data_IF_543252743906
#
_entry.id   IF_543252743906
#
_cell.length_a   1.000
_cell.length_b   1.000
_cell.length_c   1.000
_cell.angle_alpha   90.00
_cell.angle_beta   90.00
_cell.angle_gamma   90.00
#
_symmetry.space_group_name_H-M   'P 1'
#
loop_
_entity.id
_entity.type
_entity.pdbx_description
1 polymer ?
#
# COMPACT_ATOMS: atom_id res chain seq x y z
N UNK A 1 10.55 7.23 17.79
CA UNK A 1 11.24 7.14 16.09
C UNK A 1 12.34 5.77 16.58
N UNK A 2 12.17 4.45 16.08
CA UNK A 2 13.52 3.57 16.44
C UNK A 2 14.70 3.94 15.25
N UNK A 3 15.31 4.22 15.46
CA UNK A 3 16.83 4.22 14.92
C UNK A 3 17.46 2.69 14.12
N UNK A 4 17.09 2.18 12.74
CA UNK A 4 17.42 1.12 12.45
C UNK A 4 19.02 1.60 11.93
N UNK A 5 19.41 -0.05 11.49
CA UNK A 5 21.15 0.63 10.68
C UNK A 5 20.25 0.48 9.41
N UNK A 6 21.19 1.58 8.56
CA UNK A 6 21.30 1.87 7.43
C UNK A 6 22.42 2.06 6.68
N UNK A 7 22.45 1.66 5.31
CA UNK A 7 23.08 1.21 4.51
C UNK A 7 23.17 1.94 3.24
N UNK A 8 23.84 2.78 2.51
CA UNK A 8 23.54 3.52 1.29
C UNK A 8 24.64 3.21 0.21
N UNK A 9 23.91 2.22 -0.22
CA UNK A 9 24.14 1.49 -2.17
C UNK A 9 23.73 2.39 -3.01
N UNK A 10 24.46 2.81 -3.42
CA UNK A 10 24.13 3.51 -5.11
C UNK A 10 23.13 4.66 -4.36
N UNK A 11 22.19 4.51 -5.29
CA UNK A 11 21.02 5.89 -4.87
C UNK A 11 20.19 4.68 -4.35
N UNK A 12 19.99 3.82 -3.97
CA UNK A 12 19.22 3.47 -3.30
C UNK A 12 19.55 3.36 -0.91
N UNK A 13 18.51 3.03 -0.23
CA UNK A 13 19.24 2.85 1.23
C UNK A 13 18.67 1.29 1.61
N UNK A 14 19.47 0.74 2.26
CA UNK A 14 19.26 -0.66 2.31
C UNK A 14 18.85 -0.20 4.01
N UNK A 15 18.01 -0.78 4.76
CA UNK A 15 17.58 -0.84 6.56
C UNK A 15 17.53 -2.20 7.08
N UNK A 16 18.42 -2.57 8.48
CA UNK A 16 18.01 -3.54 8.41
C UNK A 16 17.38 -3.77 9.98
N UNK A 17 15.87 -4.26 9.80
CA UNK A 17 15.21 -4.23 10.94
C UNK A 17 15.34 -5.35 11.61
N UNK A 18 15.40 -5.35 13.22
CA UNK A 18 14.69 -6.29 13.75
C UNK A 18 16.03 -6.20 15.40
N UNK A 19 16.02 -6.48 16.13
CA UNK A 19 16.83 -6.71 17.68
C UNK A 19 17.41 -7.94 17.44
N UNK A 20 16.33 -9.18 17.39
CA UNK A 20 17.50 -10.41 17.67
C UNK A 20 17.98 -11.49 16.18
N UNK A 21 17.02 -10.96 15.05
CA UNK A 21 17.02 -11.43 13.95
C UNK A 21 17.22 -10.25 12.66
N UNK A 22 18.28 -9.56 12.26
CA UNK A 22 18.57 -8.42 11.46
C UNK A 22 18.38 -8.43 9.99
N UNK A 23 17.30 -8.24 9.16
CA UNK A 23 16.50 -8.71 7.97
C UNK A 23 16.61 -7.21 7.46
N UNK A 24 17.95 -7.21 6.32
CA UNK A 24 17.86 -6.35 5.44
C UNK A 24 16.68 -6.19 4.55
N UNK A 25 16.37 -5.08 4.25
CA UNK A 25 15.75 -4.62 2.93
C UNK A 25 15.98 -3.25 2.45
N UNK A 26 15.48 -3.57 1.10
CA UNK A 26 15.62 -2.01 0.17
C UNK A 26 14.49 -1.12 0.91
N UNK A 27 14.89 0.13 1.22
CA UNK A 27 14.03 1.36 1.97
C UNK A 27 13.09 1.61 0.87
N UNK A 28 11.61 1.43 1.37
CA UNK A 28 10.91 1.98 0.47
C UNK A 28 10.58 1.42 -0.79
N UNK A 29 11.09 -0.12 -1.16
CA UNK A 29 11.29 -1.09 -2.22
C UNK A 29 9.97 -1.03 -2.73
N UNK A 30 8.78 -0.66 -2.41
CA UNK A 30 7.64 -1.05 -3.47
C UNK A 30 7.30 -0.20 -3.61
N UNK A 31 7.66 1.49 -3.63
CA UNK A 31 7.91 2.55 -3.98
C UNK A 31 9.25 3.45 -4.77
N UNK A 32 10.01 2.61 -5.04
CA UNK A 32 11.01 2.53 -6.00
C UNK A 32 10.75 2.10 -7.31
N UNK A 33 11.27 3.38 -8.34
CA UNK A 33 11.09 3.18 -9.47
C UNK A 33 11.65 1.81 -9.73
N UNK A 34 11.33 0.75 -10.65
CA UNK A 34 11.59 -0.44 -10.88
C UNK A 34 13.02 0.01 -11.81
N UNK A 35 13.73 0.82 -12.27
CA UNK A 35 14.76 1.03 -13.04
C UNK A 35 16.06 1.27 -11.61
N UNK A 36 15.65 1.84 -10.40
CA UNK A 36 16.38 2.39 -9.48
C UNK A 36 16.29 1.47 -8.87
N UNK A 37 16.15 -0.41 -9.34
CA UNK A 37 16.32 -0.92 -8.05
C UNK A 37 17.80 -1.56 -8.24
N UNK A 38 18.23 -2.29 -7.51
CA UNK A 38 19.58 -2.51 -7.21
C UNK A 38 19.74 -4.00 -8.02
N UNK A 39 20.90 -4.40 -8.77
CA UNK A 39 20.56 -5.69 -8.61
C UNK A 39 20.94 -6.50 -7.39
N UNK A 40 20.08 -7.65 -6.81
CA UNK A 40 20.38 -8.70 -5.67
C UNK A 40 21.78 -8.53 -5.70
N UNK A 41 22.73 -9.32 -6.88
CA UNK A 41 23.47 -10.37 -6.56
C UNK A 41 24.32 -9.23 -6.07
N UNK A 42 24.97 -7.79 -6.39
CA UNK A 42 25.75 -6.80 -6.20
C UNK A 42 24.95 -6.39 -4.45
N UNK A 43 24.17 -6.02 -3.91
CA UNK A 43 23.51 -6.09 -2.66
C UNK A 43 23.83 -7.21 -1.94
N UNK A 44 23.91 -7.97 -1.89
CA UNK A 44 24.33 -9.45 -1.19
C UNK A 44 25.83 -9.08 -1.02
N UNK A 45 26.55 -9.01 -2.22
CA UNK A 45 28.40 -8.78 -1.97
C UNK A 45 28.49 -7.80 -1.35
N UNK A 46 27.77 -6.51 -1.30
CA UNK A 46 28.25 -5.44 -0.15
C UNK A 46 27.55 -6.02 0.70
N UNK A 47 26.60 -6.25 1.16
CA UNK A 47 26.27 -6.77 2.56
C UNK A 47 27.06 -7.68 3.19
N UNK A 48 27.44 -8.77 2.54
CA UNK A 48 28.41 -9.71 2.86
C UNK A 48 30.00 -9.53 3.20
N UNK A 49 30.58 -7.97 2.81
CA UNK A 49 31.44 -7.44 3.20
C UNK A 49 31.79 -6.84 4.10
N UNK A 50 30.27 -6.54 4.79
CA UNK A 50 30.38 -5.54 6.15
C UNK A 50 30.66 -6.26 7.35
N UNK A 51 31.47 -5.70 8.42
CA UNK A 51 31.59 -6.35 9.31
C UNK A 51 30.70 -7.01 10.22
N UNK A 52 29.56 -5.95 10.38
CA UNK A 52 28.32 -6.00 11.42
C UNK A 52 27.48 -6.05 10.23
N UNK A 53 27.22 -7.22 9.64
CA UNK A 53 26.24 -7.72 8.38
C UNK A 53 24.77 -8.07 9.09
N UNK A 54 23.95 -7.37 8.27
CA UNK A 54 22.42 -8.82 8.69
C UNK A 54 22.54 -9.67 8.42
N UNK A 55 21.75 -10.44 9.17
CA UNK A 55 21.36 -12.36 9.62
C UNK A 55 21.28 -12.32 7.63
N UNK A 56 19.90 -11.71 7.48
CA UNK A 56 18.65 -11.95 6.00
C UNK A 56 19.23 -10.76 5.64
N UNK A 57 18.97 -10.50 3.72
CA UNK A 57 18.65 -9.83 2.86
C UNK A 57 17.14 -10.15 2.23
N UNK A 58 16.44 -9.34 2.24
CA UNK A 58 15.28 -9.89 1.57
C UNK A 58 14.73 -8.30 0.62
N UNK A 59 14.35 -9.14 -1.20
CA UNK A 59 14.03 -8.01 -1.66
C UNK A 59 12.47 -9.04 -2.61
N UNK A 60 11.77 -7.74 -3.41
CA UNK A 60 10.40 -8.73 -4.09
C UNK A 60 10.77 -8.29 -5.68
N UNK A 61 10.20 -9.65 -6.73
CA UNK A 61 10.15 -9.33 -7.83
C UNK A 61 8.98 -8.02 -7.89
N UNK A 62 9.08 -6.99 -9.58
CA UNK A 62 7.82 -5.98 -9.46
C UNK A 62 7.10 -6.65 -10.46
N UNK A 63 5.53 -6.32 -10.34
CA UNK A 63 4.60 -6.47 -11.41
C UNK A 63 5.50 -6.53 -12.57
N UNK A 64 5.18 -6.89 -13.55
CA UNK A 64 4.13 -8.33 -14.03
C UNK A 64 4.81 -9.52 -13.63
N UNK A 65 6.39 -8.85 -13.22
CA UNK A 65 7.48 -10.34 -13.45
C UNK A 65 7.36 -11.81 -11.93
N UNK A 66 5.97 -12.17 -12.42
CA UNK A 66 5.72 -13.49 -11.56
C UNK A 66 6.47 -14.68 -11.60
N UNK A 67 7.39 -14.44 -12.52
CA UNK A 67 8.56 -15.99 -12.99
C UNK A 67 9.43 -15.63 -12.20
N UNK A 68 9.73 -16.74 -11.07
CA UNK A 68 11.08 -16.01 -10.37
C UNK A 68 11.99 -16.33 -11.34
N UNK A 69 13.38 -15.19 -10.90
CA UNK A 69 14.25 -14.89 -11.76
C UNK A 69 15.52 -15.41 -11.00
N UNK A 70 15.81 -15.74 -9.62
CA UNK A 70 16.90 -15.31 -9.12
C UNK A 70 16.46 -16.94 -8.23
N UNK A 71 17.80 -17.66 -8.27
CA UNK A 71 17.82 -18.89 -7.34
C UNK A 71 18.04 -19.00 -6.05
N UNK A 72 17.91 -17.99 -5.34
CA UNK A 72 17.58 -17.78 -3.50
C UNK A 72 15.46 -18.15 -3.18
N UNK A 73 15.83 -19.30 -2.17
CA UNK A 73 14.81 -19.26 -1.22
C UNK A 73 14.17 -18.08 -1.23
N UNK A 74 12.59 -18.60 -1.80
CA UNK A 74 11.45 -17.25 -2.04
C UNK A 74 10.18 -18.16 -1.65
N UNK A 75 9.80 -16.60 -1.41
CA UNK A 75 7.89 -17.01 -0.74
C UNK A 75 7.34 -16.47 -1.82
N UNK A 76 5.55 -16.19 -1.75
CA UNK A 76 4.95 -15.87 -2.15
C UNK A 76 4.52 -14.45 -1.32
N UNK A 77 4.68 -13.29 -1.90
CA UNK A 77 4.08 -12.09 -1.77
C UNK A 77 2.73 -12.25 -2.58
N UNK A 78 1.68 -11.15 -2.28
CA UNK A 78 0.64 -10.87 -3.03
C UNK A 78 0.20 -9.57 -3.21
N UNK A 79 0.00 -9.05 -4.14
CA UNK A 79 0.06 -7.35 -4.61
C UNK A 79 -1.56 -7.67 -5.05
N UNK A 80 -2.62 -6.76 -4.87
CA UNK A 80 -4.00 -6.11 -5.61
C UNK A 80 -3.46 -5.68 -7.02
N UNK A 81 -4.04 -5.97 -7.99
CA UNK A 81 -3.71 -5.74 -9.30
C UNK A 81 -5.17 -6.05 -10.13
N UNK A 82 -5.37 -4.74 -10.64
CA UNK A 82 -6.54 -4.34 -12.10
C UNK A 82 -5.27 -4.61 -13.07
N UNK A 83 -5.16 -5.49 -13.97
CA UNK A 83 -4.92 -5.38 -15.45
C UNK A 83 -5.85 -4.58 -15.94
N UNK A 84 -4.89 -3.49 -17.31
CA UNK A 84 -5.64 -2.20 -18.05
C UNK A 84 -5.65 -2.59 -19.41
N UNK A 85 -6.44 -2.53 -20.34
CA UNK A 85 -6.11 -2.49 -21.87
C UNK A 85 -6.88 -1.36 -22.00
N UNK A 86 -7.84 -0.95 -21.48
CA UNK A 86 -8.72 -0.20 -21.68
C UNK A 86 -10.16 -0.03 -20.61
N UNK A 87 -10.52 1.35 -20.71
CA UNK A 87 -11.44 2.04 -19.54
C UNK A 87 -13.12 1.30 -19.75
N UNK A 88 -13.14 1.26 -20.79
CA UNK A 88 -14.12 0.58 -20.99
C UNK A 88 -14.27 -1.38 -20.68
N UNK A 89 -13.16 -1.79 -20.77
CA UNK A 89 -12.74 -3.02 -20.74
C UNK A 89 -13.24 -3.61 -19.09
N UNK A 90 -12.22 -2.29 -18.58
CA UNK A 90 -12.48 -2.44 -16.87
C UNK A 90 -14.00 -2.48 -16.43
N UNK A 91 -14.97 -1.44 -16.93
CA UNK A 91 -15.87 -1.25 -16.46
C UNK A 91 -16.83 -1.90 -16.62
N UNK A 92 -16.92 -2.29 -17.64
CA UNK A 92 -18.09 -3.48 -18.56
C UNK A 92 -17.46 -4.33 -18.22
N UNK A 93 -16.54 -5.69 -17.61
CA UNK A 93 -16.21 -6.94 -17.71
C UNK A 93 -15.66 -7.04 -15.97
N UNK A 94 -14.84 -5.96 -15.86
CA UNK A 94 -13.62 -6.58 -14.77
C UNK A 94 -14.59 -6.29 -13.18
N UNK A 95 -15.70 -5.49 -13.16
CA UNK A 95 -15.98 -4.70 -12.22
C UNK A 95 -17.56 -5.47 -11.61
N UNK A 96 -18.03 -5.78 -10.49
CA UNK A 96 -19.51 -6.16 -10.18
C UNK A 96 -20.37 -5.01 -10.58
N UNK A 97 -21.84 -5.57 -11.34
CA UNK A 97 -22.57 -4.49 -11.37
C UNK A 97 -22.78 -3.27 -10.43
N UNK A 98 -22.25 -3.32 -8.98
CA UNK A 98 -22.57 -2.87 -7.31
C UNK A 98 -21.89 -1.58 -8.20
N UNK A 99 -20.53 -2.06 -7.75
CA UNK A 99 -19.37 -0.94 -8.42
C UNK A 99 -19.41 -0.03 -9.42
N UNK A 100 -19.83 -0.49 -10.47
CA UNK A 100 -20.14 0.59 -11.87
C UNK A 100 -21.89 1.23 -11.10
N UNK A 101 -22.68 0.95 -10.61
CA UNK A 101 -23.73 1.07 -9.79
C UNK A 101 -23.43 2.63 -9.34
N UNK A 102 -22.24 2.21 -8.24
CA UNK A 102 -21.57 3.12 -6.82
C UNK A 102 -20.92 4.04 -7.99
N UNK A 103 -19.98 4.04 -9.41
CA UNK A 103 -19.49 5.10 -9.98
C UNK A 103 -20.75 6.18 -10.53
N UNK A 104 -21.64 5.52 -11.27
CA UNK A 104 -22.76 6.31 -11.74
C UNK A 104 -23.67 6.92 -10.30
N UNK A 105 -23.60 6.40 -9.91
CA UNK A 105 -24.16 7.34 -8.23
C UNK A 105 -23.23 8.73 -7.87
N UNK A 106 -22.02 8.13 -7.93
CA UNK A 106 -21.60 9.45 -6.96
C UNK A 106 -21.44 10.75 -8.46
N UNK A 107 -21.32 10.32 -9.73
CA UNK A 107 -21.91 11.54 -10.39
C UNK A 107 -23.08 12.15 -10.43
N UNK A 108 -24.20 10.97 -10.13
CA UNK A 108 -25.64 11.65 -10.17
C UNK A 108 -25.68 12.61 -8.57
N UNK A 109 -24.65 11.97 -7.67
CA UNK A 109 -24.73 12.60 -6.10
C UNK A 109 -23.83 14.28 -6.38
N UNK A 110 -23.66 14.52 -7.43
CA UNK A 110 -22.56 15.85 -7.79
C UNK A 110 -21.22 15.66 -7.28
N UNK A 111 -20.93 14.44 -7.70
CA UNK A 111 -18.99 14.35 -7.24
C UNK A 111 -18.39 14.39 -8.32
N UNK A 112 -17.89 15.22 -8.52
CA UNK A 112 -16.58 15.69 -9.57
C UNK A 112 -15.13 15.16 -9.31
N UNK A 113 -14.28 14.55 -10.00
CA UNK A 113 -12.89 14.34 -9.97
C UNK A 113 -11.95 15.38 -10.72
N UNK A 114 -10.96 15.84 -9.78
CA UNK A 114 -9.80 16.57 -10.94
C UNK A 114 -8.36 16.06 -10.37
N UNK A 115 -7.91 16.31 -11.23
CA UNK A 115 -6.30 16.34 -11.27
C UNK A 115 -5.66 17.71 -10.65
N UNK A 116 -5.45 17.35 -9.32
CA UNK A 116 -5.06 19.27 -8.74
C UNK A 116 -3.40 19.00 -8.54
N UNK A 117 -2.71 20.17 -8.41
CA UNK A 117 -1.15 20.42 -7.90
C UNK A 117 -1.07 20.02 -6.58
N UNK A 118 -0.03 19.71 -6.21
CA UNK A 118 0.58 19.16 -4.93
C UNK A 118 0.86 20.44 -4.24
N UNK A 119 -0.66 21.51 -3.51
CA UNK A 119 -0.21 23.01 -2.81
C UNK A 119 -0.45 22.74 -1.56
N UNK A 120 -0.84 23.86 -0.99
CA UNK A 120 -1.17 23.89 0.41
C UNK A 120 -2.99 23.64 0.52
N UNK A 121 -3.30 24.07 -1.04
CA UNK A 121 -4.87 23.89 -0.60
C UNK A 121 -5.60 22.44 -0.29
N UNK A 122 -4.44 21.69 -1.35
CA UNK A 122 -4.67 20.31 -1.78
C UNK A 122 -4.49 19.93 -0.22
N UNK A 123 -2.99 20.04 0.81
CA UNK A 123 -2.86 19.58 1.54
C UNK A 123 -3.57 19.88 2.78
N UNK A 124 -4.18 21.19 2.57
CA UNK A 124 -5.67 21.54 3.31
C UNK A 124 -6.67 20.89 3.76
N UNK A 125 -6.82 20.45 2.29
CA UNK A 125 -8.29 19.23 1.83
C UNK A 125 -8.03 17.84 2.79
N UNK A 126 -6.74 17.35 2.19
CA UNK A 126 -6.18 16.41 3.21
C UNK A 126 -6.32 16.39 4.58
N UNK A 127 -5.69 17.72 5.09
CA UNK A 127 -5.81 17.27 6.67
C UNK A 127 -7.40 17.82 7.03
N UNK A 128 -7.98 18.33 6.23
CA UNK A 128 -9.88 18.34 6.31
C UNK A 128 -10.45 16.73 6.47
N UNK A 129 -10.08 16.02 5.12
CA UNK A 129 -10.26 14.93 6.07
C UNK A 129 -9.59 13.60 7.24
N UNK A 130 -8.58 14.42 7.22
CA UNK A 130 -7.90 13.32 8.17
C UNK A 130 -8.70 14.06 9.61
N UNK A 131 -8.76 15.07 9.59
CA UNK A 131 -9.52 15.35 11.12
C UNK A 131 -10.66 15.31 11.48
N UNK A 132 -11.48 14.66 10.10
CA UNK A 132 -12.87 14.32 10.55
C UNK A 132 -13.24 13.64 12.03
N UNK A 133 -12.41 12.44 11.69
CA UNK A 133 -12.49 11.28 12.95
C UNK A 133 -11.54 10.98 13.65
N UNK A 134 -11.05 10.82 15.26
CA UNK A 134 -9.84 9.97 15.19
C UNK A 134 -10.01 8.52 14.92
N UNK A 135 -11.36 8.04 15.20
CA UNK A 135 -11.50 6.45 14.25
C UNK A 135 -12.41 6.53 13.40
N UNK A 136 -11.56 5.65 12.48
CA UNK A 136 -11.62 5.38 11.13
C UNK A 136 -11.34 3.57 10.90
N UNK A 137 -12.87 3.12 10.65
CA UNK A 137 -13.07 1.69 10.83
C UNK A 137 -12.77 1.13 11.74
N UNK A 138 -13.25 1.41 13.02
CA UNK A 138 -13.16 0.86 14.24
C UNK A 138 -11.77 0.96 14.56
N UNK A 139 -10.59 1.57 14.24
CA UNK A 139 -9.43 1.92 14.88
C UNK A 139 -9.38 3.13 14.85
N UNK A 140 -8.09 3.32 15.84
CA UNK A 140 -7.50 4.82 15.93
C UNK A 140 -6.87 5.15 15.08
N UNK A 141 -7.02 6.29 14.02
CA UNK A 141 -6.24 7.04 12.58
C UNK A 141 -5.48 7.73 12.95
N UNK A 142 -3.94 7.15 12.70
CA UNK A 142 -2.63 7.33 13.03
C UNK A 142 -2.68 8.62 12.47
N UNK A 143 -3.20 9.58 10.95
CA UNK A 143 -3.18 10.77 10.43
C UNK A 143 -3.81 11.80 10.72
N UNK A 144 -4.94 11.28 12.07
CA UNK A 144 -5.69 12.31 12.84
C UNK A 144 -4.93 13.23 13.74
N UNK A 145 -5.07 14.81 13.68
CA UNK A 145 -4.42 15.78 14.96
C UNK A 145 -2.93 16.24 13.83
N UNK A 146 -2.61 15.78 12.89
CA UNK A 146 -1.20 15.93 12.41
C UNK A 146 -1.17 17.17 12.01
N UNK A 147 -0.13 18.21 12.02
CA UNK A 147 0.25 19.12 11.40
C UNK A 147 0.44 19.69 10.51
N UNK A 148 0.34 20.86 9.44
CA UNK A 148 0.53 20.73 8.32
C UNK A 148 1.32 20.15 7.75
N UNK A 149 2.78 20.45 8.35
CA UNK A 149 4.25 20.56 7.84
C UNK A 149 4.20 18.69 7.59
N UNK A 150 4.22 18.16 8.83
CA UNK A 150 4.09 16.64 8.31
C UNK A 150 2.71 15.87 7.51
N UNK A 151 1.45 16.26 7.46
CA UNK A 151 0.66 16.11 6.35
C UNK A 151 1.66 16.32 4.97
N UNK A 152 2.15 17.56 4.79
CA UNK A 152 2.58 17.85 3.53
C UNK A 152 3.56 16.90 3.21
N UNK A 153 4.43 16.62 4.36
CA UNK A 153 5.66 15.61 3.95
C UNK A 153 5.82 14.42 3.55
N UNK A 154 4.65 13.83 4.28
CA UNK A 154 3.90 12.14 4.04
C UNK A 154 3.73 12.33 2.70
N UNK A 155 2.74 13.48 2.81
CA UNK A 155 1.93 12.87 1.10
C UNK A 155 2.81 13.94 -0.09
N UNK A 156 3.76 14.55 0.35
CA UNK A 156 4.12 15.31 -0.29
C UNK A 156 5.79 13.95 -1.60
N UNK A 157 5.58 13.07 -0.59
CA UNK A 157 6.70 11.67 -1.08
C UNK A 157 6.22 11.69 -2.63
N UNK A 158 7.71 11.48 -3.80
CA UNK A 158 7.26 10.42 -5.09
C UNK A 158 6.76 11.78 -6.07
N UNK A 159 6.84 12.85 -5.11
CA UNK A 159 5.94 14.09 -5.87
C UNK A 159 6.28 14.53 -7.27
N UNK A 160 7.17 13.93 -7.84
CA UNK A 160 7.95 13.77 -9.35
C UNK A 160 7.35 12.92 -10.18
N UNK A 161 6.67 12.06 -9.29
CA UNK A 161 6.33 10.57 -10.11
C UNK A 161 4.76 10.91 -9.47
N UNK A 162 4.47 11.22 -8.82
CA UNK A 162 2.88 11.38 -8.66
C UNK A 162 1.85 12.60 -9.19
N UNK A 163 0.61 11.77 -9.39
CA UNK A 163 -0.38 12.02 -9.68
C UNK A 163 -1.71 11.98 -9.09
N UNK A 164 -2.03 13.66 -8.15
CA UNK A 164 -2.70 13.79 -7.12
C UNK A 164 -4.20 14.32 -7.47
N UNK A 165 -5.11 12.90 -7.66
CA UNK A 165 -6.86 13.35 -7.49
C UNK A 165 -7.39 14.15 -6.35
N UNK A 166 -8.38 14.70 -6.54
CA UNK A 166 -9.18 15.44 -5.48
C UNK A 166 -10.63 15.10 -5.80
N UNK A 167 -11.46 14.31 -5.12
CA UNK A 167 -13.24 14.57 -5.07
C UNK A 167 -13.17 15.69 -4.58
N UNK A 168 -14.30 16.52 -5.24
CA UNK A 168 -15.55 17.78 -4.76
C UNK A 168 -16.86 17.17 -4.54
N UNK A 169 -17.65 17.69 -3.87
CA UNK A 169 -18.44 17.68 -3.78
C UNK A 169 -19.16 19.10 -2.93
N UNK A 170 -20.43 20.03 -3.39
CA UNK A 170 -20.66 20.90 -2.83
C UNK A 170 -19.22 22.45 -3.01
N UNK A 171 -18.59 22.27 -3.76
CA UNK A 171 -17.24 23.13 -3.38
C UNK A 171 -16.46 22.87 -2.54
N UNK A 172 -16.31 21.58 -1.29
CA UNK A 172 -15.54 20.96 -0.31
C UNK A 172 -14.64 19.57 -1.30
N UNK A 173 -13.83 19.69 -1.05
CA UNK A 173 -12.78 18.42 -1.08
C UNK A 173 -13.19 17.50 -0.09
N UNK A 174 -13.79 16.22 -0.54
CA UNK A 174 -14.25 15.30 -0.01
C UNK A 174 -13.62 13.97 0.38
N UNK A 175 -12.92 13.81 -0.94
CA UNK A 175 -12.06 12.87 -0.76
C UNK A 175 -10.89 13.02 -1.90
N UNK A 176 -9.61 12.48 -1.36
CA UNK A 176 -8.65 12.23 -2.20
C UNK A 176 -7.72 10.73 -2.80
N UNK A 177 -6.98 10.68 -3.79
CA UNK A 177 -6.24 9.47 -4.09
C UNK A 177 -4.76 9.86 -4.74
N UNK A 178 -3.83 9.40 -4.20
CA UNK A 178 -2.66 9.71 -4.64
C UNK A 178 -1.86 8.82 -5.78
N UNK A 179 -1.62 8.51 -6.65
CA UNK A 179 -1.13 7.58 -7.62
C UNK A 179 0.61 7.86 -8.05
N UNK A 180 1.17 6.88 -7.60
CA UNK A 180 2.47 7.00 -8.01
C UNK A 180 2.60 6.47 -9.26
N UNK A 181 3.90 7.15 -10.47
CA UNK A 181 3.96 6.36 -11.58
C UNK A 181 5.09 5.62 -11.18
N UNK A 182 5.15 4.41 -12.22
CA UNK A 182 6.21 3.45 -12.39
C UNK A 182 6.12 2.98 -14.08
N UNK A 183 7.38 2.62 -14.27
CA UNK A 183 7.09 2.37 -16.21
C UNK A 183 6.09 1.01 -16.07
N UNK A 184 5.53 0.39 -15.79
CA UNK A 184 4.68 -0.60 -16.40
C UNK A 184 3.21 -0.59 -15.50
N UNK A 185 3.57 -0.33 -14.25
CA UNK A 185 2.51 0.01 -13.35
C UNK A 185 2.34 1.19 -12.64
N UNK A 186 1.11 1.37 -12.13
CA UNK A 186 1.08 2.64 -11.40
C UNK A 186 0.47 2.22 -10.10
N UNK A 187 0.79 2.49 -8.75
CA UNK A 187 0.39 2.56 -7.19
C UNK A 187 -0.59 3.45 -6.42
N UNK A 188 -1.35 2.97 -6.04
CA UNK A 188 -2.53 3.69 -5.41
C UNK A 188 -1.54 4.13 -4.32
N UNK A 189 -1.21 4.93 -3.38
CA UNK A 189 -0.09 5.08 -2.07
C UNK A 189 -1.42 5.46 -1.09
N UNK A 190 -2.37 5.90 -1.31
CA UNK A 190 -3.74 6.29 -0.70
C UNK A 190 -4.62 6.89 -1.27
N UNK A 191 -5.79 6.22 -0.77
CA UNK A 191 -7.29 6.73 -1.25
C UNK A 191 -8.59 6.78 -0.16
N UNK A 192 -8.52 8.00 0.08
CA UNK A 192 -9.25 8.61 1.30
C UNK A 192 -10.30 9.24 0.98
N UNK A 193 -11.98 9.25 2.32
CA UNK A 193 -12.69 9.98 1.82
C UNK A 193 -13.18 10.61 2.90
N UNK A 194 -14.04 11.69 3.15
CA UNK A 194 -15.02 12.06 4.23
C UNK A 194 -15.93 11.15 4.24
N UNK A 195 -16.00 10.46 5.53
CA UNK A 195 -17.03 9.52 6.83
C UNK A 195 -18.79 10.22 5.80
N UNK A 196 -18.80 11.50 6.36
CA UNK A 196 -20.11 12.35 5.95
C UNK A 196 -20.62 11.97 4.44
N UNK A 197 -19.44 11.88 3.88
CA UNK A 197 -19.81 11.95 2.37
C UNK A 197 -19.58 10.82 1.68
N UNK A 198 -19.45 9.27 2.59
CA UNK A 198 -19.76 8.02 2.04
C UNK A 198 -20.72 7.71 1.40
N UNK A 199 -21.69 8.13 1.54
CA UNK A 199 -23.18 7.61 0.77
C UNK A 199 -22.59 8.19 -0.26
N UNK A 200 -22.05 9.46 -1.00
CA UNK A 200 -21.59 9.92 -2.51
C UNK A 200 -20.60 9.00 -2.71
N UNK A 201 -20.40 8.09 -2.53
CA UNK A 201 -19.43 6.88 -2.88
C UNK A 201 -17.87 7.87 -3.45
N UNK A 202 -17.30 8.77 -3.02
CA UNK A 202 -16.24 9.42 -3.53
C UNK A 202 -14.68 8.21 -3.76
N UNK A 203 -14.64 7.43 -3.10
CA UNK A 203 -13.95 6.60 -3.63
C UNK A 203 -14.03 5.54 -4.67
N UNK A 204 -15.21 5.33 -5.25
CA UNK A 204 -15.27 4.80 -6.56
C UNK A 204 -15.51 5.94 -7.89
N UNK A 205 -15.73 7.17 -7.38
CA UNK A 205 -15.00 8.13 -8.77
C UNK A 205 -14.20 8.42 -7.89
N UNK A 206 -13.40 8.35 -7.67
CA UNK A 206 -11.38 8.26 -7.58
C UNK A 206 -10.89 7.45 -8.14
N UNK A 207 -11.31 6.02 -7.87
CA UNK A 207 -10.66 4.76 -8.60
C UNK A 207 -10.67 4.99 -10.07
N UNK A 208 -12.46 5.23 -10.12
CA UNK A 208 -12.86 5.12 -11.99
C UNK A 208 -11.81 6.25 -12.71
N UNK A 209 -11.31 7.52 -12.09
CA UNK A 209 -10.54 8.60 -12.55
C UNK A 209 -8.95 7.77 -12.60
N UNK A 210 -8.73 7.21 -11.39
CA UNK A 210 -7.11 6.66 -11.69
C UNK A 210 -7.22 5.49 -12.81
N UNK A 211 -8.08 4.71 -12.88
CA UNK A 211 -8.41 4.12 -14.18
C UNK A 211 -8.01 4.35 -15.31
N UNK A 212 -9.04 5.43 -15.50
CA UNK A 212 -9.17 6.23 -17.26
C UNK A 212 -7.45 6.90 -16.98
N UNK A 213 -6.92 7.82 -16.37
CA UNK A 213 -5.63 7.97 -16.12
C UNK A 213 -4.49 7.24 -16.45
N UNK A 214 -4.60 6.11 -15.99
CA UNK A 214 -4.06 4.65 -16.21
C UNK A 214 -4.15 4.42 -17.71
N UNK A 215 -4.80 3.90 -18.48
CA UNK A 215 -5.21 3.43 -19.51
C UNK A 215 -5.13 4.86 -20.24
N UNK A 216 -4.97 6.07 -20.37
CA UNK A 216 -4.83 7.25 -20.88
C UNK A 216 -3.09 7.26 -20.77
N UNK A 217 -2.67 6.95 -20.42
CA UNK A 217 -1.16 6.86 -20.12
C UNK A 217 -0.27 5.17 -20.71
N UNK A 218 -1.55 3.96 -21.07
CA UNK A 218 -0.93 3.12 -21.76
C UNK A 218 -0.48 2.24 -20.56
N UNK A 219 -0.68 2.66 -19.35
CA UNK A 219 -0.07 1.86 -17.93
C UNK A 219 -0.63 0.69 -17.67
N UNK A 220 -0.25 -0.90 -18.04
CA UNK A 220 -1.40 -1.98 -17.88
C UNK A 220 -1.26 -1.86 -16.85
N UNK A 221 -0.76 -1.91 -15.58
CA UNK A 221 -1.35 -2.63 -14.19
C UNK A 221 -1.47 -1.57 -13.15
N UNK A 222 -2.80 -1.44 -12.59
CA UNK A 222 -2.71 -0.70 -11.89
C UNK A 222 -3.04 -1.58 -10.38
N UNK A 223 -2.08 -1.17 -8.99
CA UNK A 223 -1.74 -1.33 -7.74
C UNK A 223 -2.14 -1.06 -6.86
N UNK A 224 -2.74 -1.85 -5.64
CA UNK A 224 -3.29 -1.25 -4.48
C UNK A 224 -2.46 -1.76 -3.15
N UNK A 225 -1.49 -1.97 -3.19
CA UNK A 225 -0.38 -2.84 -1.99
C UNK A 225 -0.85 -3.95 -1.90
N UNK A 226 -1.36 -4.85 -0.75
CA UNK A 226 -1.13 -6.28 -0.94
C UNK A 226 -2.91 -6.76 -0.48
N UNK A 227 -2.84 -7.64 -1.83
CA UNK A 227 -4.36 -8.37 -1.84
C UNK A 227 -5.03 -9.04 -0.66
N UNK A 228 -3.93 -9.61 0.33
CA UNK A 228 -4.59 -10.02 1.62
C UNK A 228 -3.60 -9.91 2.33
N UNK A 229 -4.18 -9.06 3.44
CA UNK A 229 -3.31 -8.70 4.73
C UNK A 229 -3.76 -9.83 5.86
N UNK A 230 -2.40 -10.47 5.66
CA UNK A 230 -2.36 -12.00 6.65
C UNK A 230 -3.47 -12.70 6.44
N UNK A 231 -4.61 -13.25 7.50
CA UNK A 231 -5.65 -14.35 7.08
C UNK A 231 -6.83 -13.28 6.99
N UNK A 232 -6.95 -12.29 6.74
CA UNK A 232 -8.36 -11.26 6.99
C UNK A 232 -8.24 -11.58 5.39
N UNK A 233 -9.52 -12.56 4.84
CA UNK A 233 -10.05 -12.63 3.77
C UNK A 233 -11.41 -11.67 3.66
N UNK A 234 -12.13 -11.42 4.28
CA UNK A 234 -12.89 -10.74 4.29
C UNK A 234 -13.11 -9.54 5.11
N UNK A 235 -12.69 -8.53 4.45
CA UNK A 235 -12.66 -7.35 5.30
C UNK A 235 -13.05 -6.39 4.42
N UNK A 236 -13.88 -5.07 4.52
CA UNK A 236 -14.17 -3.80 4.09
C UNK A 236 -13.03 -3.50 2.70
N UNK A 237 -11.72 -3.75 3.25
CA UNK A 237 -11.10 -3.02 1.85
C UNK A 237 -10.77 -4.26 1.17
N UNK A 238 -11.12 -5.45 1.23
CA UNK A 238 -10.81 -6.96 0.31
C UNK A 238 -11.77 -7.04 -0.52
N UNK A 239 -13.06 -7.01 0.08
CA UNK A 239 -14.25 -6.46 -0.87
C UNK A 239 -14.20 -5.29 -1.92
N UNK A 240 -13.68 -3.97 -1.20
CA UNK A 240 -13.56 -2.90 -2.19
C UNK A 240 -13.23 -3.43 -3.48
N UNK A 241 -11.54 -4.07 -3.28
CA UNK A 241 -10.65 -4.86 -4.00
C UNK A 241 -11.55 -5.44 -5.15
N UNK A 242 -12.03 -6.61 -4.83
CA UNK A 242 -12.68 -7.54 -5.57
C UNK A 242 -13.79 -7.07 -5.92
N UNK A 243 -14.61 -6.01 -5.59
CA UNK A 243 -15.57 -5.25 -6.48
C UNK A 243 -15.56 -4.38 -7.33
N UNK A 244 -14.01 -3.80 -7.29
CA UNK A 244 -13.54 -2.93 -8.27
C UNK A 244 -12.50 -3.70 -9.08
N UNK A 245 -12.54 -4.73 -9.44
CA UNK A 245 -11.67 -5.28 -10.19
C UNK A 245 -10.66 -5.45 -9.84
N UNK A 246 -9.75 -5.38 -9.03
CA UNK A 246 -8.86 -6.00 -8.27
C UNK A 246 -8.87 -7.23 -8.41
N UNK A 247 -7.49 -7.99 -8.69
CA UNK A 247 -7.59 -9.49 -8.99
C UNK A 247 -5.60 -9.48 -7.44
N UNK A 248 -5.86 -10.85 -7.23
CA UNK A 248 -4.31 -11.21 -6.68
C UNK A 248 -3.16 -11.64 -7.85
N UNK A 249 -2.54 -11.41 -7.78
CA UNK A 249 -1.28 -11.69 -7.96
C UNK A 249 -0.22 -11.55 -7.13
N UNK A 250 0.38 -12.86 -7.44
CA UNK A 250 1.75 -13.44 -6.25
C UNK A 250 2.72 -12.85 -6.85
N UNK A 251 3.89 -12.72 -6.38
CA UNK A 251 5.42 -11.97 -6.54
C UNK A 251 6.03 -13.23 -6.23
N UNK A 252 7.26 -13.50 -6.36
CA UNK A 252 8.01 -14.06 -5.93
C UNK A 252 9.19 -12.48 -4.43
N UNK A 253 9.18 -13.11 -3.54
CA UNK A 253 9.73 -12.63 -2.53
C UNK A 253 11.20 -13.30 -2.08
N UNK A 254 12.74 -12.78 -2.38
CA UNK A 254 13.76 -13.46 -2.03
C UNK A 254 13.82 -13.26 -0.69
N UNK A 255 14.71 -14.27 -0.29
CA UNK A 255 15.51 -14.30 1.19
C UNK A 255 16.77 -15.30 1.06
N UNK A 256 17.81 -14.08 0.97
CA UNK A 256 19.21 -14.52 1.18
C UNK A 256 19.67 -14.44 2.54
N UNK A 257 20.08 -15.61 3.06
CA UNK A 257 21.15 -15.53 4.05
C UNK A 257 22.33 -15.41 4.11
N UNK A 258 22.60 -14.52 4.93
CA UNK A 258 24.31 -13.56 4.68
C UNK A 258 25.15 -13.98 6.11
N UNK A 259 24.54 -15.13 7.15
CA UNK A 259 25.07 -15.71 8.16
C UNK A 259 24.52 -16.53 8.62
N UNK A 260 25.30 -17.54 8.98
CA UNK A 260 24.88 -19.05 9.82
C UNK A 260 23.51 -19.33 10.91
N UNK A 261 23.34 -17.87 11.08
CA UNK A 261 22.44 -17.29 11.78
C UNK A 261 20.91 -17.37 10.84
N UNK A 262 21.09 -16.56 10.03
CA UNK A 262 20.50 -16.06 9.15
C UNK A 262 19.53 -17.66 8.93
N UNK A 263 20.82 -17.94 7.92
CA UNK A 263 20.05 -19.51 6.82
C UNK A 263 19.84 -20.35 7.75
N UNK A 264 20.00 -20.85 9.27
CA UNK A 264 18.99 -21.34 10.09
C UNK A 264 17.68 -20.85 10.65
N UNK A 265 17.67 -19.82 10.86
CA UNK A 265 16.18 -18.58 10.69
C UNK A 265 15.61 -18.85 9.77
N UNK A 266 15.84 -19.20 8.78
CA UNK A 266 15.39 -19.29 7.19
C UNK A 266 14.36 -20.75 7.34
N UNK A 267 15.67 -21.50 7.35
CA UNK A 267 15.10 -22.90 7.29
C UNK A 267 13.90 -23.58 8.42
N UNK A 268 13.95 -23.05 9.67
CA UNK A 268 12.91 -22.82 10.89
C UNK A 268 11.61 -21.69 10.78
N UNK A 269 11.66 -21.09 9.48
CA UNK A 269 10.93 -19.85 9.09
C UNK A 269 10.71 -19.10 10.34
N UNK A 270 11.86 -18.93 10.55
CA UNK A 270 11.28 -17.69 12.06
C UNK A 270 11.94 -16.43 11.65
N UNK A 271 11.76 -16.42 10.22
CA UNK A 271 11.76 -14.93 9.53
C UNK A 271 10.48 -14.18 9.63
N UNK A 272 9.37 -15.24 9.27
CA UNK A 272 7.97 -14.75 9.09
C UNK A 272 7.67 -13.92 10.45
N UNK A 273 6.88 -12.85 10.37
CA UNK A 273 6.00 -11.98 11.13
C UNK A 273 5.57 -13.08 12.37
N UNK A 274 5.44 -12.63 13.79
CA UNK A 274 4.79 -13.39 14.60
C UNK A 274 3.59 -13.58 14.61
N UNK A 275 2.61 -12.35 13.30
CA UNK A 275 1.28 -12.27 12.99
C UNK A 275 0.54 -13.19 11.98
N UNK A 276 1.49 -13.98 11.50
CA UNK A 276 2.16 -14.92 10.27
C UNK A 276 1.72 -16.29 10.83
N UNK A 277 2.56 -16.39 12.12
CA UNK A 277 2.66 -17.55 12.57
C UNK A 277 1.68 -18.14 13.54
N UNK A 278 1.00 -16.85 14.12
CA UNK A 278 -0.06 -17.04 15.41
C UNK A 278 -1.55 -17.45 14.46
N UNK A 279 -2.10 -18.62 14.89
CA UNK A 279 -3.07 -18.91 14.25
C UNK A 279 -4.53 -18.00 13.93
N UNK A 280 -4.73 -17.97 13.27
CA UNK A 280 -6.26 -17.07 13.36
C UNK A 280 -7.51 -17.16 14.54
N UNK A 281 -7.91 -18.49 14.85
CA UNK A 281 -8.57 -18.44 16.14
C UNK A 281 -8.23 -17.50 17.54
N UNK A 282 -6.86 -17.73 17.43
CA UNK A 282 -6.12 -16.99 18.59
C UNK A 282 -6.15 -15.65 18.58
N UNK A 283 -5.68 -15.14 17.24
CA UNK A 283 -5.57 -13.53 16.56
C UNK A 283 -7.18 -12.98 17.13
N UNK A 284 -8.39 -13.44 16.19
CA UNK A 284 -9.58 -13.18 16.70
C UNK A 284 -10.35 -13.47 17.80
N UNK A 285 -9.27 -13.50 18.73
CA UNK A 285 -10.19 -13.14 20.23
C UNK A 285 -9.20 -12.89 20.68
N UNK A 286 -7.90 -12.06 20.39
CA UNK A 286 -7.11 -10.90 20.77
C UNK A 286 -7.53 -9.94 20.33
N UNK A 287 -8.31 -9.65 18.91
CA UNK A 287 -9.00 -8.67 18.76
C UNK A 287 -10.21 -8.63 19.22
N UNK A 288 -11.28 -9.30 19.57
CA UNK A 288 -12.27 -9.16 19.99
C UNK A 288 -12.00 -8.55 21.43
N UNK A 289 -11.40 -8.93 22.35
CA UNK A 289 -10.68 -8.50 23.30
C UNK A 289 -10.13 -7.47 23.50
N UNK A 290 -9.36 -6.90 22.77
CA UNK A 290 -9.41 -5.75 22.61
C UNK A 290 -10.25 -4.48 21.98
N UNK A 291 -11.49 -4.85 20.95
CA UNK A 291 -12.28 -4.17 20.73
C UNK A 291 -13.04 -3.85 21.93
N UNK A 292 -13.50 -5.11 22.43
CA UNK A 292 -14.30 -4.84 24.11
C UNK A 292 -13.64 -4.18 25.07
N UNK A 293 -12.45 -4.10 25.25
CA UNK A 293 -11.58 -2.94 26.19
C UNK A 293 -12.04 -1.59 25.50
N UNK A 294 -11.44 -1.46 24.18
CA UNK A 294 -11.88 -0.10 24.01
C UNK A 294 -12.89 0.66 24.25
N UNK A 295 -14.54 -0.20 24.01
CA UNK A 295 -15.54 -0.16 24.15
C UNK A 295 -15.81 0.56 25.61
N UNK A 296 -14.86 -0.49 26.33
CA UNK A 296 -15.20 -0.11 27.84
C UNK A 296 -14.39 0.87 28.58
N UNK A 297 -13.71 1.55 27.53
CA UNK A 297 -12.75 2.59 27.99
C UNK A 297 -14.01 3.65 27.21
N UNK A 298 -14.84 3.95 26.28
CA UNK A 298 -15.40 5.20 25.57
C UNK A 298 -14.62 5.71 24.82
N UNK A 299 -13.39 5.17 24.48
CA UNK A 299 -13.18 5.52 22.99
C UNK A 299 -13.99 4.75 22.14
N UNK A 300 -15.61 4.63 21.69
CA UNK A 300 -15.89 3.73 20.99
C UNK A 300 -17.09 4.54 20.77
N UNK A 301 -17.43 6.27 20.06
CA UNK A 301 -18.91 6.46 19.56
C UNK A 301 -19.34 5.99 18.26
#
# INVERSE_FOLDING_TARGET
MQEVPAFRMDDVVIIANGKYLQIAEIFDEYWLPAVRLPDPYHVVSELQSLESKPDLFTFAQRVPDTQPRFPFYMESDNVAVIPLSSYDEWFNKHISAASRRNIRASEKKGVTVKQVAFDDEYVRGIMSIYNESPVRAGRQFWHFGKDFGRVEAENGTYRERSTFLAAYAEGEMIGYLKLVWDVKSAAIMQIISKLKFRERRPNNALLSEAVRLCTAKSVPYLLYESYVYGNKTDSSLTRFKRENGFVRMDLPRYFVPLTIKGNLCLKLGLHKTLKDLIPYWLRSRLVRARDEWYSRRGLRD
#
